data_IF_631176273727
#
_entry.id   IF_631176273727
#
_cell.length_a   1.000
_cell.length_b   1.000
_cell.length_c   1.000
_cell.angle_alpha   90.00
_cell.angle_beta   90.00
_cell.angle_gamma   90.00
#
_symmetry.space_group_name_H-M   'P 1'
#
loop_
_entity.id
_entity.type
_entity.pdbx_description
1 polymer ?
#
# COMPACT_ATOMS: atom_id res chain seq x y z
N UNK A 1 57.02 5.45 -21.86
CA UNK A 1 55.44 5.17 -21.77
C UNK A 1 54.96 5.62 -20.54
N UNK A 2 53.93 6.93 -20.45
CA UNK A 2 53.09 7.16 -19.23
C UNK A 2 51.57 6.20 -19.75
N UNK A 3 51.08 5.74 -19.13
CA UNK A 3 49.57 4.91 -19.18
C UNK A 3 48.75 5.93 -18.93
N UNK A 4 47.89 6.39 -19.44
CA UNK A 4 46.61 7.14 -19.02
C UNK A 4 45.22 6.44 -18.55
N UNK A 5 44.94 6.80 -17.21
CA UNK A 5 44.04 5.77 -16.56
C UNK A 5 43.15 6.61 -16.82
N UNK A 6 42.11 6.17 -17.68
CA UNK A 6 40.85 6.68 -18.39
C UNK A 6 39.93 7.38 -17.33
N UNK A 7 39.83 8.31 -16.41
CA UNK A 7 39.53 9.00 -15.27
C UNK A 7 37.79 8.88 -15.40
N UNK A 8 37.21 8.04 -16.48
CA UNK A 8 36.13 7.43 -16.14
C UNK A 8 35.34 6.36 -15.65
N UNK A 9 36.63 5.74 -15.72
CA UNK A 9 36.73 4.53 -14.47
C UNK A 9 36.41 4.69 -13.21
N UNK A 10 36.94 5.75 -12.28
CA UNK A 10 37.19 6.32 -10.98
C UNK A 10 35.68 6.85 -10.49
N UNK A 11 34.77 7.34 -11.35
CA UNK A 11 33.47 8.19 -11.19
C UNK A 11 32.34 6.78 -11.00
N UNK A 12 32.63 5.90 -12.30
CA UNK A 12 31.67 4.67 -11.54
C UNK A 12 31.46 3.94 -10.91
N UNK A 13 33.02 3.91 -9.84
CA UNK A 13 32.97 2.91 -8.60
C UNK A 13 32.64 3.65 -7.31
N UNK A 14 33.03 5.30 -7.31
CA UNK A 14 32.32 6.13 -6.33
C UNK A 14 31.03 6.20 -6.28
N UNK A 15 30.19 5.61 -7.68
CA UNK A 15 28.54 5.64 -7.52
C UNK A 15 28.04 4.19 -6.98
N UNK A 16 28.98 3.43 -7.05
CA UNK A 16 28.61 2.03 -6.25
C UNK A 16 28.91 1.89 -5.00
N UNK A 17 29.46 1.99 -4.11
CA UNK A 17 29.65 2.45 -3.08
C UNK A 17 28.53 3.25 -1.81
N UNK A 18 27.72 3.83 -2.25
CA UNK A 18 26.49 4.28 -1.67
C UNK A 18 25.50 3.91 -1.32
N UNK A 19 24.67 2.74 -1.90
CA UNK A 19 23.98 2.00 -2.48
C UNK A 19 23.70 0.98 -1.28
N UNK A 20 24.62 0.83 -0.23
CA UNK A 20 24.21 -0.11 1.00
C UNK A 20 23.70 0.24 1.95
N UNK A 21 24.06 1.69 2.19
CA UNK A 21 23.39 2.48 3.51
C UNK A 21 22.27 3.27 3.41
N UNK A 22 21.42 3.12 2.02
CA UNK A 22 20.24 3.12 1.81
C UNK A 22 19.20 2.37 2.73
N UNK A 23 19.03 1.32 2.45
CA UNK A 23 18.95 0.24 3.40
C UNK A 23 18.48 0.15 4.96
N UNK A 24 17.74 1.36 5.28
CA UNK A 24 17.77 1.21 6.71
C UNK A 24 16.85 -0.18 6.63
N UNK A 25 16.98 -0.92 7.24
CA UNK A 25 15.79 -2.11 8.02
C UNK A 25 14.67 -1.25 8.54
N UNK A 26 14.03 -1.49 7.45
CA UNK A 26 12.43 -1.53 7.55
C UNK A 26 12.07 -1.91 9.38
N UNK A 27 11.65 -1.12 10.39
CA UNK A 27 11.33 -1.83 11.21
C UNK A 27 10.54 -3.11 11.45
N UNK A 28 10.73 -3.84 11.10
CA UNK A 28 9.85 -5.10 10.59
C UNK A 28 8.85 -5.84 11.88
N UNK A 29 8.76 -4.92 13.13
CA UNK A 29 8.10 -4.74 14.46
C UNK A 29 7.81 -2.92 14.20
N UNK A 30 6.96 -2.61 13.50
CA UNK A 30 6.15 -1.82 14.18
C UNK A 30 5.20 -2.84 15.44
N UNK A 31 5.05 -1.66 16.59
CA UNK A 31 4.11 -1.62 17.43
C UNK A 31 2.64 -2.45 16.91
N UNK A 32 1.87 -3.63 16.33
CA UNK A 32 0.99 -3.35 16.56
C UNK A 32 -0.29 -3.62 17.81
N UNK A 33 -0.22 -2.51 18.03
CA UNK A 33 -1.34 -2.59 19.17
C UNK A 33 -2.70 -3.06 17.85
N UNK A 34 -3.62 -3.85 19.15
CA UNK A 34 -4.95 -4.44 18.29
C UNK A 34 -5.32 -3.55 18.18
N UNK A 35 -5.77 -3.23 16.75
CA UNK A 35 -6.77 -1.76 16.41
C UNK A 35 -8.50 -2.86 16.49
N UNK A 36 -8.77 -1.62 17.25
CA UNK A 36 -9.88 -1.98 17.78
C UNK A 36 -11.40 -1.34 16.36
N UNK A 37 -11.84 -2.51 16.05
CA UNK A 37 -12.66 -2.45 14.99
C UNK A 37 -13.85 -1.47 15.12
N UNK A 38 -14.36 -1.26 16.05
CA UNK A 38 -15.85 -0.64 16.38
C UNK A 38 -15.54 0.77 16.06
N UNK A 39 -14.14 1.61 16.47
CA UNK A 39 -13.65 2.86 16.54
C UNK A 39 -13.16 3.38 14.80
N UNK A 40 -12.82 2.00 14.21
CA UNK A 40 -12.72 2.08 13.25
C UNK A 40 -13.60 2.19 12.29
N UNK A 41 -14.70 1.49 12.27
CA UNK A 41 -16.11 1.71 11.95
C UNK A 41 -17.09 3.04 12.38
N UNK A 42 -16.87 3.52 13.63
CA UNK A 42 -17.05 4.92 13.94
C UNK A 42 -16.38 6.21 13.23
N UNK A 43 -15.33 6.14 12.76
CA UNK A 43 -14.41 7.18 12.44
C UNK A 43 -14.38 7.23 10.85
N UNK A 44 -14.41 5.87 10.45
CA UNK A 44 -14.56 6.00 8.63
C UNK A 44 -15.79 5.43 8.36
N UNK A 45 -17.00 6.37 7.57
CA UNK A 45 -18.01 6.34 6.67
C UNK A 45 -17.60 5.31 5.46
N UNK A 46 -16.67 5.96 4.99
CA UNK A 46 -16.54 5.22 3.87
C UNK A 46 -14.91 4.63 4.02
N UNK A 47 -14.47 3.41 3.45
CA UNK A 47 -13.49 2.85 3.01
C UNK A 47 -13.35 2.36 1.94
N UNK A 48 -11.69 2.54 1.36
CA UNK A 48 -11.57 2.00 0.28
C UNK A 48 -10.44 0.49 0.09
N UNK A 49 -10.81 -0.10 -0.30
CA UNK A 49 -9.58 -1.09 -0.47
C UNK A 49 -9.14 -1.68 -2.29
N UNK A 50 -8.08 -1.86 -2.43
CA UNK A 50 -7.36 -1.61 -3.38
C UNK A 50 -6.52 -2.89 -3.67
N UNK A 51 -6.68 -3.79 -4.30
CA UNK A 51 -5.97 -5.35 -4.44
C UNK A 51 -6.66 -5.82 -5.97
N UNK A 52 -5.61 -6.79 -6.21
CA UNK A 52 -5.70 -7.14 -8.25
C UNK A 52 -7.08 -8.49 -7.61
N UNK A 53 -7.97 -8.71 -8.19
CA UNK A 53 -9.13 -9.26 -7.53
C UNK A 53 -8.89 -10.72 -8.44
N UNK A 54 -8.92 -10.24 -9.67
CA UNK A 54 -8.80 -11.52 -10.92
C UNK A 54 -7.62 -11.88 -11.09
N UNK A 55 -6.71 -11.31 -10.63
CA UNK A 55 -5.07 -11.23 -11.30
C UNK A 55 -5.06 -11.15 -12.73
N UNK A 56 -5.60 -10.27 -12.99
CA UNK A 56 -4.94 -9.83 -14.47
C UNK A 56 -4.14 -8.91 -14.41
N UNK A 57 -3.55 -8.57 -13.57
CA UNK A 57 -2.32 -7.29 -13.06
C UNK A 57 -3.04 -5.85 -12.89
N UNK A 58 -4.45 -5.36 -13.41
CA UNK A 58 -4.65 -4.65 -12.87
C UNK A 58 -5.23 -4.32 -11.47
N UNK A 59 -5.35 -3.36 -10.97
CA UNK A 59 -5.83 -3.35 -9.28
C UNK A 59 -7.43 -2.63 -9.74
N UNK A 60 -7.98 -3.59 -9.11
CA UNK A 60 -9.67 -3.63 -8.66
C UNK A 60 -9.63 -2.38 -7.68
N UNK A 61 -10.84 -1.62 -7.53
CA UNK A 61 -11.32 -0.81 -6.38
C UNK A 61 -12.47 -1.09 -5.89
N UNK A 62 -12.77 -1.82 -4.43
CA UNK A 62 -13.41 -2.22 -3.70
C UNK A 62 -14.10 -0.67 -2.59
N UNK A 63 -14.48 -0.20 -3.00
CA UNK A 63 -15.58 1.13 -2.36
C UNK A 63 -16.36 0.98 -0.91
N UNK A 64 -16.56 0.90 0.21
CA UNK A 64 -18.03 0.89 1.04
C UNK A 64 -18.33 2.17 1.18
N UNK A 65 -19.89 2.30 1.35
CA UNK A 65 -20.42 3.46 2.41
C UNK A 65 -21.07 2.74 3.37
N UNK A 66 -20.72 3.16 4.28
CA UNK A 66 -21.37 2.46 5.75
C UNK A 66 -23.12 3.36 6.03
N UNK A 67 -24.01 2.66 6.39
CA UNK A 67 -25.64 3.10 6.88
C UNK A 67 -25.69 2.26 8.37
N UNK A 68 -26.68 2.51 8.38
CA UNK A 68 -27.32 2.32 10.00
C UNK A 68 -25.90 1.54 10.68
N UNK A 69 -25.31 3.19 11.33
CA UNK A 69 -24.39 2.64 12.45
C UNK A 69 -24.80 2.50 14.36
N UNK A 70 -25.38 1.84 14.97
CA UNK A 70 -25.61 1.58 16.09
C UNK A 70 -24.53 1.55 17.24
N UNK A 71 -24.38 2.64 17.92
CA UNK A 71 -23.12 2.53 18.76
C UNK A 71 -23.06 1.67 19.94
N UNK A 72 -23.99 1.51 20.44
CA UNK A 72 -25.07 0.74 21.51
C UNK A 72 -25.04 -0.84 21.53
N UNK A 73 -25.04 -1.12 20.33
CA UNK A 73 -25.54 -2.65 19.98
C UNK A 73 -24.29 -3.12 19.05
N UNK A 74 -23.21 -2.01 19.06
CA UNK A 74 -22.18 -2.51 18.14
C UNK A 74 -22.15 -2.95 17.06
N UNK A 75 -23.69 -2.47 15.93
CA UNK A 75 -24.26 -2.78 14.74
C UNK A 75 -23.14 -1.70 13.53
N UNK A 76 -23.36 -2.10 12.38
CA UNK A 76 -22.50 -0.92 11.32
C UNK A 76 -23.14 -2.34 9.91
N UNK A 77 -24.04 -1.27 8.91
CA UNK A 77 -24.40 -1.93 7.79
C UNK A 77 -23.18 -1.29 6.59
N UNK A 78 -22.69 -1.99 6.15
CA UNK A 78 -21.70 -1.54 4.39
C UNK A 78 -22.45 -1.86 3.60
N UNK A 79 -22.37 -0.97 2.75
CA UNK A 79 -22.59 -1.35 1.52
C UNK A 79 -21.19 -0.78 0.91
N UNK A 80 -21.12 -2.23 -0.46
CA UNK A 80 -20.18 -2.87 -0.67
C UNK A 80 -20.16 -2.82 -2.32
N UNK A 81 -19.40 -1.65 -3.00
CA UNK A 81 -19.27 -1.37 -4.81
C UNK A 81 -17.98 -1.30 -5.19
N UNK A 82 -17.78 -2.78 -5.99
CA UNK A 82 -17.48 -3.34 -6.73
C UNK A 82 -17.39 -2.69 -8.20
N UNK A 83 -16.92 -2.02 -8.73
CA UNK A 83 -16.77 -1.82 -10.05
C UNK A 83 -16.01 -2.80 -11.05
N UNK A 84 -16.43 -3.18 -12.19
CA UNK A 84 -16.13 -4.13 -13.13
C UNK A 84 -15.40 -5.25 -12.80
N UNK A 85 -15.83 -6.27 -11.75
CA UNK A 85 -16.32 -7.52 -11.52
C UNK A 85 -16.24 -8.41 -13.21
N UNK A 86 -15.04 -9.06 -13.59
CA UNK A 86 -15.46 -9.48 -14.86
C UNK A 86 -15.11 -8.60 -16.38
N UNK A 87 -14.19 -7.84 -15.94
CA UNK A 87 -13.83 -6.78 -17.02
C UNK A 87 -15.01 -6.21 -18.22
N UNK A 88 -16.14 -6.14 -17.55
CA UNK A 88 -16.97 -5.25 -18.55
C UNK A 88 -17.99 -3.98 -17.78
N UNK A 89 -17.37 -3.20 -17.70
CA UNK A 89 -17.50 -1.76 -17.71
C UNK A 89 -17.47 -0.79 -19.46
N UNK A 90 -18.46 -0.42 -19.16
CA UNK A 90 -18.80 0.98 -20.51
C UNK A 90 -17.13 1.10 -20.58
#
# INVERSE_FOLDING_TARGET
MRAAIPSLLVVGVMLRLDAPFAQGEAKHRLQHDVTDAFKMFEIFPVAIAIFDTDKDGDLDCLTTVRSNYDEKDHKVTYTWLLAGLNGHEK
#
